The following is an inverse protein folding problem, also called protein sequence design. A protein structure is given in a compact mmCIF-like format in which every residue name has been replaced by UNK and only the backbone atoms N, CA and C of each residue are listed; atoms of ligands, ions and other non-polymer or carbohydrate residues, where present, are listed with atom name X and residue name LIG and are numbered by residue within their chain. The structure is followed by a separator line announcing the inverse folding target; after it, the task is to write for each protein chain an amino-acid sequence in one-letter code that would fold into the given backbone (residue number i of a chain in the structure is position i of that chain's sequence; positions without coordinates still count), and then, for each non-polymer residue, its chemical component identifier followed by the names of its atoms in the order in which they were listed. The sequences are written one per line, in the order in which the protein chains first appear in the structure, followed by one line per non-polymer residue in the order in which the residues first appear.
data_IF_937775651518
#
_entry.id   IF_937775651518
#
_cell.length_a   1.000
_cell.length_b   1.000
_cell.length_c   1.000
_cell.angle_alpha   90.00
_cell.angle_beta   90.00
_cell.angle_gamma   90.00
#
_symmetry.space_group_name_H-M   'P 1'
#
loop_
_entity.id
_entity.type
_entity.pdbx_description
1 polymer ?
#
# COMPACT_ATOMS: atom_id res chain seq x y z
N UNK A 1 0.71 27.71 -17.60
CA UNK A 1 0.91 26.00 -17.74
C UNK A 1 1.63 25.70 -16.35
N UNK A 2 0.74 25.13 -15.82
CA UNK A 2 1.08 24.15 -14.68
C UNK A 2 2.19 23.31 -14.46
N UNK A 3 3.89 23.69 -14.17
CA UNK A 3 4.81 22.76 -14.50
C UNK A 3 4.76 21.56 -14.19
N UNK A 4 4.56 20.48 -14.69
CA UNK A 4 4.03 18.82 -14.30
C UNK A 4 4.97 18.36 -14.19
N UNK A 5 5.20 18.68 -12.71
CA UNK A 5 6.21 18.15 -11.38
C UNK A 5 5.82 16.42 -11.65
N UNK A 6 6.28 15.64 -12.53
CA UNK A 6 6.59 14.55 -12.47
C UNK A 6 7.40 14.40 -11.59
N UNK A 7 7.49 14.68 -10.08
CA UNK A 7 8.63 14.03 -8.99
C UNK A 7 8.80 12.72 -9.36
N UNK A 8 9.60 12.19 -9.79
CA UNK A 8 9.68 10.49 -9.97
C UNK A 8 9.12 10.33 -8.79
N UNK A 9 7.74 9.78 -9.05
CA UNK A 9 7.06 9.09 -7.61
C UNK A 9 7.50 7.07 -7.65
N UNK A 10 7.93 6.91 -6.38
CA UNK A 10 8.23 5.48 -5.79
C UNK A 10 6.99 4.28 -6.37
N UNK A 11 6.92 3.10 -5.85
CA UNK A 11 6.15 2.47 -5.89
C UNK A 11 5.22 2.53 -4.93
N UNK A 12 5.81 2.53 -3.95
CA UNK A 12 4.94 2.79 -2.32
C UNK A 12 4.49 3.97 -2.54
N UNK A 13 4.36 4.82 -3.45
CA UNK A 13 3.48 6.01 -3.34
C UNK A 13 3.02 6.04 -4.19
N UNK A 14 2.76 5.18 -5.34
CA UNK A 14 1.61 4.78 -6.21
C UNK A 14 0.15 3.84 -5.51
N UNK A 15 1.14 2.77 -4.74
CA UNK A 15 0.43 1.97 -4.01
C UNK A 15 -0.40 3.13 -2.74
N UNK A 16 0.38 3.92 -2.51
CA UNK A 16 -0.52 4.87 -1.17
C UNK A 16 -1.39 5.35 -2.11
N UNK A 17 -1.15 6.01 -3.17
CA UNK A 17 -2.52 6.48 -3.86
C UNK A 17 -3.93 5.96 -3.76
N UNK A 18 -3.46 4.69 -4.53
CA UNK A 18 -4.45 3.71 -4.78
C UNK A 18 -5.21 3.24 -3.72
N UNK A 19 -4.73 3.40 -2.70
CA UNK A 19 -5.23 3.39 -1.37
C UNK A 19 -6.31 3.93 -1.24
N UNK A 20 -7.39 3.24 -0.40
CA UNK A 20 -8.60 4.23 0.53
C UNK A 20 -8.56 4.99 1.15
N UNK A 21 -9.12 6.13 1.28
CA UNK A 21 -8.80 7.83 1.59
C UNK A 21 -8.33 6.79 3.20
N UNK A 22 -9.34 6.44 3.64
CA UNK A 22 -9.09 6.06 5.55
C UNK A 22 -7.98 5.50 5.90
N UNK A 23 -7.16 4.64 4.75
CA UNK A 23 -5.99 3.80 5.23
C UNK A 23 -5.19 4.81 4.65
N UNK A 24 -5.15 5.50 3.89
CA UNK A 24 -4.29 6.99 3.28
C UNK A 24 -3.82 7.97 5.21
N UNK A 25 -5.24 8.82 5.36
CA UNK A 25 -5.09 8.97 6.56
C UNK A 25 -4.60 8.44 7.77
N UNK A 26 -4.84 7.06 7.99
CA UNK A 26 -4.24 6.26 8.92
C UNK A 26 -2.58 6.43 9.01
N UNK A 27 -2.21 5.68 7.98
CA UNK A 27 -0.85 6.20 7.59
C UNK A 27 -0.08 7.11 8.04
N UNK A 28 -0.86 8.57 7.36
CA UNK A 28 -0.46 9.87 7.53
C UNK A 28 -0.11 10.06 8.95
N UNK A 29 -1.75 10.20 9.65
CA UNK A 29 -1.10 10.20 11.60
C UNK A 29 -0.24 8.90 12.17
N UNK A 30 0.04 7.81 12.12
CA UNK A 30 1.53 7.01 12.42
C UNK A 30 2.53 7.27 12.29
N UNK A 31 2.81 7.63 10.69
CA UNK A 31 4.26 8.48 10.42
C UNK A 31 4.60 10.12 10.69
N UNK A 32 3.32 10.49 11.37
CA UNK A 32 3.69 11.96 12.26
C UNK A 32 3.99 11.40 13.63
N UNK A 33 3.03 10.46 14.11
CA UNK A 33 3.45 9.85 15.53
C UNK A 33 4.72 9.36 16.28
N UNK A 34 5.53 9.14 15.08
CA UNK A 34 6.64 8.04 14.96
C UNK A 34 7.21 10.14 13.70
N UNK A 35 6.95 9.90 13.65
CA UNK A 35 8.32 10.92 13.27
C UNK A 35 8.88 10.99 11.69
N UNK A 36 8.44 10.32 10.87
CA UNK A 36 8.73 9.50 9.81
C UNK A 36 8.04 10.37 8.43
N UNK A 37 7.09 11.49 8.55
CA UNK A 37 6.36 12.05 8.10
C UNK A 37 7.58 12.30 6.68
N UNK A 38 8.48 13.21 7.19
CA UNK A 38 9.08 13.86 6.55
C UNK A 38 10.24 13.08 5.55
N UNK A 39 10.49 11.75 6.23
CA UNK A 39 11.03 10.98 5.50
C UNK A 39 10.73 10.52 4.55
N UNK A 40 9.64 9.83 4.88
CA UNK A 40 8.29 9.09 3.76
C UNK A 40 8.24 10.52 2.86
N UNK A 41 8.06 11.85 2.77
CA UNK A 41 8.19 12.49 1.71
C UNK A 41 9.33 12.35 0.92
N UNK A 42 10.04 12.51 1.47
CA UNK A 42 11.58 12.64 0.75
C UNK A 42 11.91 10.73 0.16
N UNK A 43 11.20 9.94 0.31
CA UNK A 43 11.08 8.75 -0.10
C UNK A 43 10.26 8.49 -0.96
N UNK A 44 9.55 9.33 -1.09
CA UNK A 44 7.81 9.02 -1.94
C UNK A 44 8.68 9.65 -3.35
N UNK A 45 9.40 10.80 -3.01
CA UNK A 45 10.01 11.86 -4.09
C UNK A 45 10.76 11.07 -5.13
N UNK A 46 11.35 10.62 -4.50
CA UNK A 46 12.59 9.37 -5.02
C UNK A 46 12.75 8.57 -5.76
N UNK A 47 12.31 8.68 -7.29
CA UNK A 47 12.23 7.37 -8.29
C UNK A 47 13.31 6.73 -8.02
N UNK A 48 13.11 4.89 -8.20
CA UNK A 48 14.25 4.31 -7.69
C UNK A 48 14.78 4.11 -6.28
N UNK A 49 14.10 4.68 -4.87
CA UNK A 49 14.51 4.56 -4.20
C UNK A 49 14.93 3.10 -3.78
N UNK A 50 15.46 2.33 -3.01
CA UNK A 50 15.62 1.07 -2.94
C UNK A 50 14.78 0.83 -1.43
N UNK A 51 13.31 0.25 -1.40
CA UNK A 51 12.72 0.46 -0.19
C UNK A 51 12.86 -1.37 0.39
N UNK A 52 14.03 -2.11 0.05
CA UNK A 52 14.36 -3.40 0.62
C UNK A 52 15.41 -2.62 1.33
N UNK A 53 16.75 -1.91 1.30
CA UNK A 53 17.56 -1.67 2.08
C UNK A 53 17.76 -0.51 2.57
N UNK A 54 17.18 0.33 2.00
CA UNK A 54 16.96 2.18 2.64
C UNK A 54 15.97 2.36 3.58
N UNK A 55 14.50 1.69 3.76
CA UNK A 55 13.53 2.14 4.29
C UNK A 55 13.78 1.83 5.94
N UNK A 56 13.28 2.88 6.51
CA UNK A 56 12.99 2.69 8.13
C UNK A 56 12.38 1.28 8.43
N UNK A 57 12.48 0.35 8.84
CA UNK A 57 11.61 -0.31 10.16
C UNK A 57 10.55 0.23 10.49
N UNK A 58 10.40 0.90 11.07
CA UNK A 58 9.12 1.80 11.73
C UNK A 58 7.93 1.63 10.43
N UNK A 59 8.75 2.68 9.43
CA UNK A 59 7.59 3.04 8.46
C UNK A 59 7.27 1.73 7.60
N UNK A 60 8.48 1.19 7.36
CA UNK A 60 7.53 -0.03 6.42
C UNK A 60 6.60 -0.86 7.27
N UNK A 61 6.84 -0.95 8.50
CA UNK A 61 5.92 -1.78 9.68
C UNK A 61 4.32 -1.29 9.79
N UNK A 62 4.62 0.38 9.39
CA UNK A 62 3.21 1.10 8.97
C UNK A 62 2.11 0.55 8.00
N UNK A 63 3.54 0.53 6.55
CA UNK A 63 2.61 -0.08 5.42
C UNK A 63 1.99 -1.18 5.25
N UNK A 64 3.14 -1.96 5.99
CA UNK A 64 3.13 -3.39 6.06
C UNK A 64 1.32 -4.23 6.73
N UNK A 65 1.45 -3.02 7.74
CA UNK A 65 -0.03 -3.30 8.85
C UNK A 65 -1.11 -2.62 7.67
N UNK A 66 -1.09 -1.91 7.56
CA UNK A 66 -2.11 -0.86 6.79
C UNK A 66 -2.26 -1.22 5.51
N UNK A 67 -1.30 -1.78 4.87
CA UNK A 67 -1.51 -2.04 3.35
C UNK A 67 -0.85 -3.29 3.02
N UNK A 68 -1.32 -4.43 3.52
CA UNK A 68 -0.38 -5.56 3.29
C UNK A 68 0.10 -6.45 2.50
N UNK A 69 -0.25 -5.90 1.04
CA UNK A 69 0.22 -5.77 0.05
C UNK A 69 1.04 -5.15 -0.88
N UNK A 70 1.76 -4.15 0.23
CA UNK A 70 3.24 -3.86 -0.23
C UNK A 70 4.34 -4.25 0.27
N UNK A 71 4.29 -5.51 1.08
CA UNK A 71 4.99 -6.24 1.52
C UNK A 71 6.04 -6.48 0.23
N UNK A 72 5.63 -6.89 -0.06
CA UNK A 72 6.45 -7.33 -1.62
C UNK A 72 7.94 -6.10 -2.01
N UNK A 73 7.15 -4.57 -1.53
CA UNK A 73 8.07 -3.59 -2.15
C UNK A 73 8.83 -3.53 -1.19
N UNK A 74 9.17 -4.21 -0.23
CA UNK A 74 10.02 -4.17 1.16
C UNK A 74 10.74 -5.47 0.99
N UNK A 75 10.33 -6.60 -0.40
CA UNK A 75 11.21 -7.80 -0.40
C UNK A 75 10.42 -8.28 0.59
N UNK A 76 9.35 -8.28 1.21
CA UNK A 76 8.80 -9.57 2.36
C UNK A 76 7.85 -10.13 1.48
N UNK A 77 7.81 -11.48 1.47
CA UNK A 77 6.50 -12.04 1.34
C UNK A 77 5.38 -11.37 1.14
N UNK A 78 4.34 -12.00 -0.03
CA UNK A 78 2.92 -11.31 0.67
C UNK A 78 2.58 -11.96 1.91
N UNK A 79 1.79 -11.44 2.66
CA UNK A 79 1.51 -12.37 3.96
C UNK A 79 0.01 -13.49 3.71
N UNK A 80 0.02 -14.29 3.77
CA UNK A 80 -0.74 -15.39 2.83
C UNK A 80 -2.55 -15.27 2.86
N UNK A 81 -2.67 -14.33 3.67
CA UNK A 81 -4.18 -13.82 3.68
C UNK A 81 -5.03 -12.61 3.04
N UNK A 82 -3.63 -11.43 2.14
CA UNK A 82 -3.99 -10.28 1.68
C UNK A 82 -4.22 -10.56 0.10
N UNK A 83 -4.22 -11.70 -0.75
CA UNK A 83 -4.15 -12.50 -1.72
C UNK A 83 -5.82 -12.55 -1.93
N UNK A 84 -6.64 -12.80 -1.34
CA UNK A 84 -7.91 -13.54 -1.14
C UNK A 84 -9.60 -12.69 -0.47
N UNK A 85 -9.55 -11.43 -1.55
CA UNK A 85 -11.12 -10.96 -1.53
C UNK A 85 -11.08 -10.37 -2.99
N UNK A 86 -10.72 -11.23 -3.81
CA UNK A 86 -11.32 -11.36 -5.04
C UNK A 86 -13.12 -11.82 -4.42
N UNK A 87 -14.04 -10.81 -4.98
CA UNK A 87 -15.77 -11.49 -5.17
C UNK A 87 -15.54 -12.10 -6.47
N UNK A 88 -15.80 -12.96 -6.52
CA UNK A 88 -16.70 -13.73 -7.56
C UNK A 88 -17.21 -14.70 -7.09
N UNK A 89 -18.14 -15.07 -6.08
CA UNK A 89 -19.59 -16.00 -6.14
C UNK A 89 -20.61 -14.57 -7.00
N UNK A 90 -20.45 -15.01 -7.89
CA UNK A 90 -21.66 -14.81 -8.81
C UNK A 90 -22.88 -15.58 -8.07
N UNK A 91 -23.41 -15.50 -7.73
CA UNK A 91 -25.55 -15.50 -7.74
C UNK A 91 -25.57 -16.20 -9.17
N UNK A 92 -25.36 -17.70 -9.65
CA UNK A 92 -26.10 -18.23 -10.47
C UNK A 92 -27.22 -19.17 -9.78
N UNK A 93 -28.78 -18.73 -9.86
CA UNK A 93 -29.35 -19.45 -9.30
C UNK A 93 -29.66 -20.60 -9.65
N UNK A 94 -29.40 -21.90 -9.34
CA UNK A 94 -30.18 -23.29 -9.53
C UNK A 94 -30.72 -23.94 -8.20
N UNK A 95 -31.91 -23.61 -7.32
CA UNK A 95 -32.67 -24.41 -6.69
C UNK A 95 -33.17 -25.61 -7.48
N UNK A 96 -32.33 -26.99 -7.30
CA UNK A 96 -32.80 -28.51 -7.61
C UNK A 96 -33.65 -28.40 -6.65
N UNK A 97 -34.85 -28.79 -6.38
CA UNK A 97 -35.73 -29.13 -5.82
C UNK A 97 -36.16 -30.34 -6.54
N UNK A 98 -36.35 -31.64 -5.73
CA UNK A 98 -36.48 -32.69 -5.99
C UNK A 98 -35.75 -33.47 -7.26
N UNK A 99 -35.01 -34.28 -6.56
CA UNK A 99 -34.99 -35.63 -6.58
C UNK A 99 -35.36 -36.65 -5.58
#
# INVERSE_FOLDING_TARGET
MAQNLAVGKNPLWTAYQDAGSLVRDEIILELKRQGLFRYWLVTASKEGYDLKKKVKAPMRDIFIRLMPETATLFGLPVPRGAAGKKKAAVNDGTLSLFS
#
